data_IF_498556117398
#
_entry.id   IF_498556117398
#
_cell.length_a   1.000
_cell.length_b   1.000
_cell.length_c   1.000
_cell.angle_alpha   90.00
_cell.angle_beta   90.00
_cell.angle_gamma   90.00
#
_symmetry.space_group_name_H-M   'P 1'
#
loop_
_entity.id
_entity.type
_entity.pdbx_description
1 polymer ?
#
# COMPACT_ATOMS: atom_id res chain seq x y z
N UNK A 1 1.79 14.85 -6.71
CA UNK A 1 1.98 14.05 -5.92
C UNK A 1 2.06 14.47 -4.77
N UNK A 2 1.69 13.97 -3.36
CA UNK A 2 1.71 14.29 -2.26
C UNK A 2 2.86 12.90 -1.54
N UNK A 3 3.66 13.50 -0.81
CA UNK A 3 4.49 12.74 0.35
C UNK A 3 4.04 11.71 1.18
N UNK A 4 3.20 10.81 1.27
CA UNK A 4 2.62 9.97 1.97
C UNK A 4 3.50 9.28 3.26
N UNK A 5 4.63 8.92 3.16
CA UNK A 5 5.37 8.28 4.47
C UNK A 5 7.07 7.52 3.69
N UNK A 6 7.64 7.18 5.01
CA UNK A 6 8.89 6.51 4.59
C UNK A 6 8.72 5.19 5.25
N UNK A 7 9.27 4.02 4.73
CA UNK A 7 8.38 2.70 4.80
C UNK A 7 10.15 2.03 5.18
N UNK A 8 11.02 1.44 6.55
CA UNK A 8 12.35 1.20 6.26
C UNK A 8 12.59 0.15 5.70
N UNK A 9 13.26 -0.27 4.59
CA UNK A 9 13.75 -1.50 3.96
C UNK A 9 15.09 -2.13 4.70
N UNK A 10 14.17 -3.41 5.17
CA UNK A 10 15.48 -4.41 5.92
C UNK A 10 17.04 -4.27 5.31
N UNK A 11 18.01 -4.37 5.94
CA UNK A 11 19.18 -4.30 5.53
C UNK A 11 20.17 -3.48 5.80
N UNK A 12 21.32 -3.55 6.04
CA UNK A 12 22.48 -2.95 6.38
C UNK A 12 23.58 -2.66 4.83
N UNK A 13 23.03 -1.14 4.58
CA UNK A 13 23.24 0.17 5.72
C UNK A 13 21.58 0.37 5.49
N UNK A 14 20.83 1.00 6.63
CA UNK A 14 19.58 1.70 6.85
C UNK A 14 19.11 2.63 5.38
N UNK A 15 18.40 1.63 4.54
CA UNK A 15 17.52 2.24 3.38
C UNK A 15 15.91 2.44 3.31
N UNK A 16 15.63 3.64 3.11
CA UNK A 16 14.00 3.84 2.92
C UNK A 16 13.40 4.48 1.95
N UNK A 17 12.59 3.50 1.63
CA UNK A 17 11.17 3.32 0.39
C UNK A 17 10.54 5.06 1.00
N UNK A 18 10.78 5.93 -0.10
CA UNK A 18 9.84 7.22 0.00
C UNK A 18 8.39 6.71 -1.09
N UNK A 19 7.04 7.06 -0.03
CA UNK A 19 6.15 6.96 -1.62
C UNK A 19 5.34 8.44 -1.53
N UNK A 20 5.29 8.71 -2.78
CA UNK A 20 4.49 9.49 -3.28
C UNK A 20 3.34 9.05 -3.75
N UNK A 21 2.22 9.83 -3.80
CA UNK A 21 0.87 9.31 -4.12
C UNK A 21 0.38 10.87 -5.10
N UNK A 22 -0.75 10.62 -6.30
CA UNK A 22 -1.16 11.58 -6.73
C UNK A 22 -1.67 12.04 -5.95
N UNK A 23 -2.38 14.05 -5.48
CA UNK A 23 -2.69 14.21 -4.85
C UNK A 23 -4.16 14.85 -5.67
N UNK A 24 -4.76 13.90 -6.58
CA UNK A 24 -5.61 15.14 -6.96
C UNK A 24 -7.06 14.29 -6.96
N UNK A 25 -8.05 15.29 -6.25
CA UNK A 25 -9.28 15.04 -5.83
C UNK A 25 -9.73 14.36 -6.51
N UNK A 26 -9.80 14.40 -7.83
CA UNK A 26 -10.88 13.34 -9.05
C UNK A 26 -10.25 12.59 -9.42
N UNK A 27 -8.76 12.08 -9.50
CA UNK A 27 -8.05 11.20 -9.91
C UNK A 27 -8.59 10.13 -9.03
N UNK A 28 -9.72 9.17 -9.51
CA UNK A 28 -9.42 7.94 -9.68
C UNK A 28 -8.93 6.99 -10.94
N UNK A 29 -8.65 7.62 -11.72
CA UNK A 29 -7.62 7.43 -13.12
C UNK A 29 -6.38 7.13 -13.19
N UNK A 30 -6.33 5.53 -13.62
CA UNK A 30 -4.87 5.02 -13.84
C UNK A 30 -3.90 4.69 -12.71
N UNK A 31 -4.29 5.41 -11.50
CA UNK A 31 -3.63 5.19 -10.49
C UNK A 31 -3.43 3.55 -9.56
N UNK A 32 -4.37 2.63 -10.45
CA UNK A 32 -3.92 1.40 -10.30
C UNK A 32 -3.28 0.51 -10.97
N UNK A 33 -2.38 1.14 -12.12
CA UNK A 33 -0.74 1.49 -12.70
C UNK A 33 0.38 1.89 -12.33
N UNK A 34 1.18 0.77 -12.14
CA UNK A 34 2.18 0.88 -11.42
C UNK A 34 2.93 1.97 -12.17
N UNK A 35 3.04 2.34 -13.21
CA UNK A 35 3.50 2.65 -14.47
C UNK A 35 2.97 4.08 -15.26
N UNK A 36 1.73 4.33 -14.71
CA UNK A 36 0.86 5.41 -15.43
C UNK A 36 1.54 6.94 -15.18
N UNK A 37 2.99 6.55 -14.00
CA UNK A 37 3.33 7.95 -13.55
C UNK A 37 1.95 9.25 -12.78
N UNK A 38 0.97 7.95 -11.72
CA UNK A 38 0.32 8.79 -10.85
C UNK A 38 1.02 8.41 -9.37
N UNK A 39 1.86 7.46 -9.12
CA UNK A 39 2.78 6.90 -8.30
C UNK A 39 4.21 6.68 -8.34
N UNK A 40 4.47 6.97 -7.17
CA UNK A 40 6.09 7.09 -6.95
C UNK A 40 6.61 6.49 -5.78
N UNK A 41 7.44 5.27 -5.81
CA UNK A 41 8.01 4.58 -4.53
C UNK A 41 9.31 4.40 -4.87
N UNK A 42 9.83 5.56 -4.32
CA UNK A 42 12.04 5.86 -4.51
C UNK A 42 11.97 5.08 -3.04
N UNK A 43 14.02 4.77 -3.59
CA UNK A 43 14.44 4.14 -2.72
C UNK A 43 15.38 5.44 -2.21
N UNK A 44 16.10 5.13 -1.54
CA UNK A 44 17.23 6.25 -0.88
C UNK A 44 18.10 5.05 0.43
N UNK A 45 19.25 5.56 0.35
CA UNK A 45 20.23 6.24 -0.71
C UNK A 45 20.77 5.92 -1.98
N UNK A 46 20.69 4.43 -1.93
CA UNK A 46 21.12 4.15 -3.03
C UNK A 46 20.20 3.09 -4.38
N UNK A 47 18.93 3.80 -4.47
CA UNK A 47 18.11 3.78 -5.39
C UNK A 47 18.11 4.06 -6.40
N UNK A 48 17.57 3.39 -7.69
CA UNK A 48 17.65 4.16 -9.23
C UNK A 48 16.21 4.54 -9.05
N UNK A 49 16.34 5.73 -9.76
CA UNK A 49 15.13 6.73 -10.27
C UNK A 49 14.92 5.85 -11.37
N UNK A 50 13.34 5.15 -11.44
CA UNK A 50 13.07 4.80 -13.14
C UNK A 50 12.75 6.12 -13.75
N UNK A 51 12.87 5.34 -14.99
CA UNK A 51 13.12 6.65 -16.44
C UNK A 51 11.58 7.11 -16.46
N UNK A 52 10.43 6.51 -16.19
CA UNK A 52 8.97 7.52 -15.92
C UNK A 52 8.93 8.14 -14.63
N UNK A 53 9.66 8.65 -13.78
CA UNK A 53 9.77 9.76 -12.34
C UNK A 53 10.49 10.90 -13.15
N UNK A 54 10.14 11.62 -13.37
CA UNK A 54 10.77 13.30 -13.45
C UNK A 54 11.11 13.65 -12.12
N UNK A 55 12.13 13.65 -11.44
CA UNK A 55 12.35 15.16 -10.30
C UNK A 55 11.74 16.34 -10.20
N UNK A 56 11.82 17.65 -9.55
CA UNK A 56 12.49 18.43 -9.42
C UNK A 56 12.92 18.95 -7.82
N UNK A 57 13.88 19.97 -8.05
CA UNK A 57 14.22 20.01 -6.79
C UNK A 57 13.15 21.38 -5.98
N UNK A 58 12.84 21.20 -4.92
CA UNK A 58 11.63 21.33 -4.02
C UNK A 58 11.85 21.56 -2.30
N UNK A 59 11.77 22.50 -1.96
CA UNK A 59 12.39 22.42 -0.61
C UNK A 59 10.78 22.37 0.31
N UNK A 60 9.41 22.09 -0.23
CA UNK A 60 8.68 21.84 0.25
C UNK A 60 7.27 20.97 -0.62
N UNK A 61 6.48 20.55 -0.14
CA UNK A 61 5.75 20.04 -1.16
C UNK A 61 4.55 19.45 -0.54
N UNK A 62 3.05 19.30 -1.14
CA UNK A 62 1.84 18.81 -0.22
C UNK A 62 2.66 17.62 0.31
N UNK A 63 1.86 17.20 1.66
CA UNK A 63 2.17 15.93 2.60
C UNK A 63 0.55 15.42 2.85
N UNK A 64 0.97 14.25 3.53
CA UNK A 64 0.02 13.33 4.05
C UNK A 64 -0.52 14.47 4.93
N UNK A 65 -2.29 14.01 4.63
CA UNK A 65 -3.62 15.07 5.31
C UNK A 65 -4.88 14.24 5.56
N UNK A 66 -5.51 14.93 6.68
CA UNK A 66 -6.87 14.52 7.03
C UNK A 66 -7.91 15.59 6.61
N UNK A 67 -9.35 15.13 6.09
CA UNK A 67 -10.28 15.98 6.05
C UNK A 67 -10.59 17.15 7.55
N UNK A 68 -10.85 18.23 7.26
CA UNK A 68 -11.36 19.00 7.84
C UNK A 68 -12.60 19.27 8.65
N UNK A 69 -13.44 20.01 9.05
CA UNK A 69 -14.64 20.28 9.45
C UNK A 69 -15.32 20.09 8.37
N UNK A 70 -14.96 20.82 6.88
CA UNK A 70 -15.72 20.87 5.57
C UNK A 70 -15.26 19.71 4.86
N UNK A 71 -15.71 19.64 3.44
CA UNK A 71 -15.30 18.35 2.83
C UNK A 71 -14.02 18.72 2.36
N UNK A 72 -13.42 20.07 1.80
CA UNK A 72 -12.75 20.37 1.51
C UNK A 72 -11.68 20.95 1.95
N UNK A 73 -11.72 20.93 3.37
CA UNK A 73 -10.55 21.34 4.15
C UNK A 73 -9.21 19.64 4.32
N UNK A 74 -8.36 20.72 3.71
CA UNK A 74 -7.19 19.41 4.33
C UNK A 74 -6.37 19.43 5.15
N UNK A 75 -6.64 19.31 6.38
CA UNK A 75 -5.30 19.47 7.29
C UNK A 75 -4.32 18.62 7.18
N UNK A 76 -3.22 19.30 7.54
CA UNK A 76 -1.99 18.59 7.15
C UNK A 76 -1.47 17.69 8.82
N UNK A 77 -1.02 16.03 8.79
CA UNK A 77 -0.82 15.23 9.66
C UNK A 77 0.42 15.10 9.38
N UNK A 78 0.92 13.99 10.46
CA UNK A 78 2.04 13.52 10.54
C UNK A 78 2.33 12.46 11.43
N UNK A 79 2.47 11.03 10.95
CA UNK A 79 2.22 9.81 12.28
C UNK A 79 3.94 9.37 12.14
N UNK A 80 4.28 8.65 13.21
CA UNK A 80 4.92 8.04 13.63
C UNK A 80 4.05 6.60 14.07
N UNK A 81 4.21 5.02 12.86
CA UNK A 81 3.79 4.20 13.25
C UNK A 81 4.83 3.51 14.03
N UNK A 82 4.73 2.97 15.00
CA UNK A 82 5.38 1.74 15.51
C UNK A 82 5.17 0.07 15.07
N UNK A 83 5.63 -0.57 14.29
CA UNK A 83 5.93 -1.53 13.75
C UNK A 83 5.53 -2.51 14.63
N UNK A 84 4.17 -2.98 15.02
CA UNK A 84 3.98 -4.02 16.11
C UNK A 84 4.06 -5.49 15.43
N UNK A 85 4.23 -6.87 15.87
CA UNK A 85 4.49 -8.16 15.05
C UNK A 85 2.74 -8.52 15.63
N UNK A 86 2.39 -9.00 14.15
CA UNK A 86 0.73 -9.25 14.50
C UNK A 86 0.53 -10.40 15.52
N UNK A 87 -0.46 -10.37 15.86
CA UNK A 87 -1.03 -11.76 16.66
C UNK A 87 -1.03 -13.17 16.16
N UNK A 88 -0.64 -13.65 16.52
CA UNK A 88 -0.62 -15.13 16.06
C UNK A 88 -1.87 -16.00 15.15
N UNK A 89 -2.30 -15.46 15.65
CA UNK A 89 -4.12 -16.05 15.17
C UNK A 89 -4.79 -14.95 13.94
N UNK A 90 -4.29 -13.57 13.88
CA UNK A 90 -4.72 -12.98 13.22
C UNK A 90 -3.37 -12.80 11.59
N UNK A 91 -2.47 -13.27 12.21
CA UNK A 91 -1.52 -13.88 11.15
C UNK A 91 -1.90 -15.38 10.39
N UNK A 92 -2.36 -15.94 11.13
CA UNK A 92 -2.69 -17.10 10.45
C UNK A 92 -3.83 -17.46 9.59
N UNK A 93 -5.01 -15.99 10.19
CA UNK A 93 -6.36 -15.68 9.34
C UNK A 93 -5.74 -15.25 7.91
N UNK A 94 -4.62 -14.17 8.40
CA UNK A 94 -4.45 -12.98 7.13
C UNK A 94 -3.34 -14.46 5.94
N UNK A 95 -2.79 -15.75 6.47
CA UNK A 95 -1.98 -16.61 5.80
C UNK A 95 -2.90 -17.36 4.96
N UNK A 96 -4.58 -17.57 5.44
CA UNK A 96 -5.48 -18.23 5.15
C UNK A 96 -6.44 -18.18 3.56
N UNK A 97 -6.96 -16.38 4.20
CA UNK A 97 -7.15 -15.73 3.47
C UNK A 97 -6.05 -15.18 2.08
N UNK A 98 -5.01 -15.70 2.01
CA UNK A 98 -4.17 -15.15 0.88
C UNK A 98 -4.15 -16.64 0.61
N UNK A 99 -4.04 -17.76 1.01
CA UNK A 99 -3.80 -19.04 0.48
C UNK A 99 -5.17 -19.28 -0.50
N UNK A 100 -6.32 -18.86 0.18
CA UNK A 100 -7.65 -18.75 -0.32
C UNK A 100 -8.03 -18.80 -1.83
N UNK A 101 -7.18 -17.50 -1.81
CA UNK A 101 -7.50 -16.17 -2.93
C UNK A 101 -6.57 -16.58 -4.21
N UNK A 102 -5.55 -17.30 -3.57
CA UNK A 102 -4.58 -17.89 -4.67
C UNK A 102 -4.95 -18.63 -5.60
N UNK A 103 -5.65 -19.86 -4.38
CA UNK A 103 -6.04 -20.89 -4.77
C UNK A 103 -7.91 -20.89 -5.81
N UNK A 104 -8.23 -19.90 -5.51
CA UNK A 104 -9.52 -19.38 -6.56
C UNK A 104 -8.97 -19.09 -7.46
N UNK A 105 -7.84 -17.92 -7.76
CA UNK A 105 -7.17 -17.56 -8.52
C UNK A 105 -6.84 -18.62 -9.55
N UNK A 106 -6.11 -19.54 -8.69
CA UNK A 106 -5.19 -21.14 -9.78
C UNK A 106 -6.76 -21.92 -9.82
N UNK A 107 -8.10 -21.64 -10.14
CA UNK A 107 -9.26 -22.35 -10.19
C UNK A 107 -9.23 -23.34 -9.57
N UNK A 108 -8.63 -23.50 -8.23
CA UNK A 108 -8.52 -24.52 -6.90
C UNK A 108 -9.92 -24.47 -6.53
N UNK A 109 -11.08 -25.05 -6.36
CA UNK A 109 -12.04 -24.95 -5.54
C UNK A 109 -11.13 -25.53 -3.88
N UNK A 110 -10.59 -24.72 -2.98
CA UNK A 110 -10.20 -25.84 -1.72
C UNK A 110 -11.55 -25.91 -0.77
N UNK A 111 -11.38 -26.91 -0.41
CA UNK A 111 -13.06 -27.77 0.53
C UNK A 111 -12.24 -27.28 2.26
N UNK A 112 -12.82 -25.95 2.16
CA UNK A 112 -12.49 -24.93 3.48
C UNK A 112 -13.53 -25.58 4.22
N UNK A 113 -13.25 -25.64 5.66
CA UNK A 113 -14.29 -25.92 6.85
C UNK A 113 -15.09 -24.34 6.67
N UNK A 114 -16.49 -24.54 6.87
CA UNK A 114 -17.59 -23.14 7.08
C UNK A 114 -16.66 -22.38 7.45
N UNK A 115 -17.25 -21.23 6.65
CA UNK A 115 -16.06 -20.22 7.65
C UNK A 115 -16.06 -19.99 8.60
N UNK A 116 -14.99 -19.63 8.95
CA UNK A 116 -14.81 -19.17 10.39
C UNK A 116 -15.52 -17.91 10.08
N UNK A 117 -16.56 -17.28 10.91
CA UNK A 117 -17.59 -16.69 10.69
C UNK A 117 -17.15 -15.10 10.84
N UNK A 118 -17.66 -15.04 9.48
CA UNK A 118 -16.97 -13.67 9.15
C UNK A 118 -17.60 -12.24 10.01
N UNK A 119 -18.45 -12.39 10.99
CA UNK A 119 -18.91 -11.89 11.63
C UNK A 119 -18.07 -11.85 13.17
N UNK A 120 -17.34 -13.02 13.28
CA UNK A 120 -16.51 -13.15 14.47
C UNK A 120 -15.22 -12.96 13.86
N UNK A 121 -14.86 -12.95 13.17
CA UNK A 121 -13.14 -13.14 12.93
C UNK A 121 -12.98 -11.78 12.74
N UNK A 122 -11.62 -11.45 13.87
CA UNK A 122 -10.96 -9.90 13.33
C UNK A 122 -10.87 -10.29 11.68
N UNK A 123 -10.82 -9.20 11.28
CA UNK A 123 -10.80 -8.74 9.84
C UNK A 123 -9.23 -9.26 9.92
N UNK A 124 -8.06 -9.48 8.85
CA UNK A 124 -7.36 -9.60 8.72
C UNK A 124 -6.46 -8.53 8.43
N UNK A 125 -5.22 -7.95 9.12
CA UNK A 125 -4.80 -6.61 9.07
C UNK A 125 -4.82 -6.48 7.46
N UNK A 126 -5.16 -5.08 7.85
CA UNK A 126 -5.19 -4.06 6.08
C UNK A 126 -4.07 -3.53 5.51
N UNK A 127 -2.86 -2.79 6.90
CA UNK A 127 -1.90 -2.72 6.77
C UNK A 127 -0.80 -3.02 7.62
N UNK A 128 0.16 -3.72 6.34
CA UNK A 128 1.41 -4.35 7.43
C UNK A 128 2.83 -4.16 6.31
N UNK A 129 3.91 -4.62 6.96
CA UNK A 129 5.27 -4.47 6.21
C UNK A 129 6.11 -6.12 6.24
N UNK A 130 6.26 -6.61 5.02
CA UNK A 130 6.30 -7.66 4.66
C UNK A 130 5.79 -8.93 4.92
N UNK A 131 6.11 -10.15 4.76
CA UNK A 131 4.94 -11.34 4.32
C UNK A 131 4.31 -11.37 2.54
N UNK A 132 2.90 -11.75 2.54
CA UNK A 132 2.99 -11.71 1.47
C UNK A 132 1.83 -11.00 0.90
N UNK A 133 1.56 -10.24 -0.06
CA UNK A 133 0.50 -9.37 -0.50
C UNK A 133 -0.86 -10.07 -0.57
N UNK A 134 -2.09 -9.51 0.05
CA UNK A 134 -3.37 -9.57 -0.18
C UNK A 134 -4.00 -8.52 -0.92
N UNK A 135 -4.23 -9.33 -2.10
CA UNK A 135 -4.94 -8.50 -3.09
C UNK A 135 -5.96 -8.86 -3.56
N UNK A 136 -6.64 -7.41 -3.74
CA UNK A 136 -8.10 -7.71 -3.96
C UNK A 136 -8.80 -8.36 -4.96
N UNK A 137 -7.70 -7.52 -6.32
CA UNK A 137 -7.88 -8.28 -7.68
C UNK A 137 -6.61 -9.19 -8.03
N UNK A 138 -7.07 -9.92 -9.32
CA UNK A 138 -6.20 -10.74 -9.77
C UNK A 138 -4.92 -10.29 -10.78
N UNK A 139 -4.88 -8.96 -11.38
CA UNK A 139 -3.91 -8.33 -12.21
C UNK A 139 -3.13 -7.65 -11.76
N UNK A 140 -1.96 -7.89 -11.36
CA UNK A 140 -1.23 -7.41 -11.17
C UNK A 140 -0.52 -6.71 -12.27
N UNK A 141 -1.25 -5.17 -12.55
CA UNK A 141 -0.62 -4.54 -14.03
C UNK A 141 1.09 -3.86 -13.58
N UNK A 142 1.84 -4.01 -13.96
CA UNK A 142 3.26 -2.73 -13.81
C UNK A 142 4.15 -3.46 -12.79
N UNK A 143 3.99 -4.36 -12.61
CA UNK A 143 4.96 -5.21 -10.90
C UNK A 143 5.24 -6.54 -12.08
N UNK A 144 6.78 -6.45 -12.09
CA UNK A 144 7.18 -7.36 -12.58
C UNK A 144 7.55 -8.90 -11.88
N UNK A 145 7.30 -10.12 -12.17
CA UNK A 145 7.13 -11.54 -11.38
C UNK A 145 8.19 -11.65 -10.32
N UNK A 146 9.68 -11.22 -10.61
CA UNK A 146 10.77 -11.62 -9.67
C UNK A 146 10.62 -10.28 -8.40
N UNK A 147 9.67 -9.27 -8.49
CA UNK A 147 9.76 -8.54 -7.79
C UNK A 147 9.32 -8.62 -6.16
N UNK A 148 9.21 -7.99 -4.96
CA UNK A 148 9.10 -8.66 -3.74
C UNK A 148 8.12 -7.43 -3.23
N UNK A 149 6.81 -8.04 -2.96
CA UNK A 149 6.28 -7.63 -1.85
C UNK A 149 6.85 -6.66 -0.41
N UNK A 150 6.55 -5.23 -0.23
CA UNK A 150 7.58 -4.77 0.76
C UNK A 150 6.02 -4.28 2.51
N UNK A 151 4.84 -3.75 1.34
CA UNK A 151 4.19 -3.03 2.43
C UNK A 151 3.25 -3.01 1.74
N UNK A 152 1.90 -3.09 2.12
CA UNK A 152 0.34 -2.44 2.19
C UNK A 152 -0.31 -1.53 2.94
N UNK A 153 -0.63 -0.89 2.58
CA UNK A 153 -1.25 0.26 3.04
C UNK A 153 -3.27 0.30 2.66
N UNK A 154 -3.98 0.60 3.78
CA UNK A 154 -5.59 0.39 3.88
C UNK A 154 -5.49 1.99 3.31
N UNK A 155 -6.39 2.10 2.42
CA UNK A 155 -7.22 3.35 1.68
C UNK A 155 -7.68 4.04 3.10
N UNK A 156 -8.30 5.01 3.12
CA UNK A 156 -8.93 6.39 4.09
C UNK A 156 -9.41 7.60 3.00
N UNK A 157 -10.71 7.66 4.13
CA UNK A 157 -11.22 8.78 3.94
C UNK A 157 -10.69 10.20 3.93
N UNK A 158 -10.23 9.77 5.42
CA UNK A 158 -9.58 10.83 6.16
C UNK A 158 -10.93 11.54 6.67
N UNK A 159 -11.96 11.30 6.89
CA UNK A 159 -13.26 12.03 7.43
C UNK A 159 -13.62 11.31 8.99
N UNK A 160 -13.82 11.99 9.71
CA UNK A 160 -13.92 11.97 11.51
C UNK A 160 -12.79 12.13 12.34
N UNK A 161 -12.61 12.22 13.59
CA UNK A 161 -12.01 12.56 14.62
C UNK A 161 -10.95 11.34 14.89
N UNK A 162 -11.03 10.50 14.31
CA UNK A 162 -10.59 8.72 14.27
C UNK A 162 -9.47 8.63 13.26
N UNK A 163 -10.11 9.15 11.79
CA UNK A 163 -9.65 9.13 10.79
C UNK A 163 -7.93 9.59 10.79
N UNK A 164 -7.12 8.48 10.58
CA UNK A 164 -5.70 9.24 10.75
C UNK A 164 -5.10 9.90 9.44
N UNK A 165 -5.39 9.39 8.14
CA UNK A 165 -5.23 10.02 6.78
C UNK A 165 -6.08 9.86 5.94
N UNK A 166 -6.59 10.92 4.78
CA UNK A 166 -6.47 10.77 3.94
C UNK A 166 -5.81 10.09 2.37
N UNK A 167 -6.18 8.97 2.12
CA UNK A 167 -5.41 8.22 1.04
C UNK A 167 -6.75 7.71 0.33
N UNK A 168 -7.12 7.72 -0.61
CA UNK A 168 -8.36 7.24 -1.66
C UNK A 168 -7.45 6.20 -2.70
N UNK A 169 -8.25 4.91 -2.49
CA UNK A 169 -7.53 3.81 -3.12
C UNK A 169 -9.16 3.15 -3.76
N UNK A 170 -9.82 4.14 -3.74
CA UNK A 170 -11.21 3.96 -4.08
C UNK A 170 -12.25 2.40 -2.97
N UNK A 171 -11.40 2.90 -2.01
CA UNK A 171 -12.24 1.89 -0.86
C UNK A 171 -11.28 0.20 -0.83
N UNK A 172 -10.39 0.15 -1.42
CA UNK A 172 -8.92 -0.42 -1.84
C UNK A 172 -8.14 -0.68 -1.02
N UNK A 173 -6.82 -0.67 -1.64
CA UNK A 173 -5.32 -1.39 -0.71
C UNK A 173 -4.35 -0.73 -1.55
N UNK A 174 -3.50 -0.30 -1.09
CA UNK A 174 -2.29 -0.03 -2.34
C UNK A 174 -1.20 -1.07 -1.39
N UNK A 175 -0.57 -0.90 -2.22
CA UNK A 175 0.65 -2.25 -2.37
C UNK A 175 2.02 -1.81 -2.74
N UNK A 176 3.06 -1.76 -2.33
CA UNK A 176 4.68 -1.38 -2.20
C UNK A 176 5.33 -2.95 -2.59
N UNK A 177 5.77 -2.84 -4.08
CA UNK A 177 6.91 -4.14 -4.40
C UNK A 177 8.52 -3.44 -5.05
N UNK A 178 9.70 -3.84 -4.64
CA UNK A 178 10.62 -3.37 -4.88
C UNK A 178 11.40 -4.53 -5.58
N UNK A 179 12.42 -4.35 -6.33
CA UNK A 179 13.06 -4.86 -7.55
C UNK A 179 14.07 -6.07 -6.59
N UNK A 180 14.34 -7.26 -7.27
CA UNK A 180 15.49 -8.04 -6.46
C UNK A 180 16.34 -7.86 -5.77
N UNK A 181 16.95 -6.49 -6.53
CA UNK A 181 18.26 -6.00 -5.88
C UNK A 181 18.10 -4.77 -4.62
N UNK A 182 16.57 -4.67 -4.25
CA UNK A 182 16.26 -3.32 -3.51
C UNK A 182 16.21 -1.62 -3.96
N UNK A 183 16.35 -1.72 -4.99
CA UNK A 183 17.07 0.13 -5.64
C UNK A 183 15.98 0.35 -6.06
N UNK A 184 14.87 -0.37 -6.58
CA UNK A 184 13.80 0.44 -7.13
C UNK A 184 12.23 -0.48 -6.94
N UNK A 185 11.20 0.93 -6.45
CA UNK A 185 10.05 0.45 -6.19
C UNK A 185 9.09 0.76 -7.57
N UNK A 186 7.89 -0.23 -6.86
CA UNK A 186 6.76 0.03 -7.85
C UNK A 186 5.55 0.01 -6.79
N UNK A 187 4.45 0.95 -6.77
CA UNK A 187 3.20 1.12 -6.25
C UNK A 187 1.99 0.78 -6.78
N UNK A 188 1.59 0.20 -6.65
CA UNK A 188 0.44 0.56 -6.99
C UNK A 188 -1.21 0.52 -6.08
N UNK A 189 -2.57 0.21 -6.54
CA UNK A 189 -3.84 -0.11 -5.64
C UNK A 189 -4.73 -0.65 -6.39
N UNK A 190 -5.40 -2.02 -5.98
CA UNK A 190 -6.57 -2.28 -6.56
C UNK A 190 -7.89 -2.20 -5.42
N UNK A 191 -8.57 -2.55 -6.24
CA UNK A 191 -10.31 -2.37 -5.06
C UNK A 191 -11.18 -3.31 -5.92
N UNK A 192 -12.20 -3.84 -4.95
CA UNK A 192 -13.33 -4.31 -5.35
C UNK A 192 -14.74 -3.79 -6.57
#
# INVERSE_FOLDING_TARGET
MMFVGQIPIPGEPVTLAYLFVTDDPQCMAETFDAEAGENALLVQPSGRIPPLIVTTDRGTGPSLWRRGMTWDEHVRVEYAVDLVPPDPAAEATLDADIARQEAERAGVLLDLPEAVDVHTSALPPCSYVGGKAHLWQSDLQGVPADWRFHFQLDGGEGHGSDAPYALNFGGGTGYGFLSPDLREGRFFWDCV
#
